data_IF_526505700371
#
_entry.id   IF_526505700371
#
_cell.length_a   1.000
_cell.length_b   1.000
_cell.length_c   1.000
_cell.angle_alpha   90.00
_cell.angle_beta   90.00
_cell.angle_gamma   90.00
#
_symmetry.space_group_name_H-M   'P 1'
#
loop_
_entity.id
_entity.type
_entity.pdbx_description
1 polymer ?
#
# COMPACT_ATOMS: atom_id res chain seq x y z
N UNK A 1 70.62 57.07 5.79
CA UNK A 1 70.74 57.20 7.23
C UNK A 1 70.54 57.74 8.29
N UNK A 2 70.13 57.39 9.74
CA UNK A 2 68.56 57.58 10.29
C UNK A 2 68.29 58.32 11.02
N UNK A 3 66.86 58.84 11.60
CA UNK A 3 66.62 59.23 12.86
C UNK A 3 65.09 58.60 12.93
N UNK A 4 65.10 58.26 14.22
CA UNK A 4 63.76 57.91 14.77
C UNK A 4 63.22 58.82 15.71
N UNK A 5 62.28 58.76 16.14
CA UNK A 5 61.26 59.20 17.43
C UNK A 5 59.67 59.57 17.32
N UNK A 6 59.10 58.45 17.37
CA UNK A 6 58.46 57.84 19.17
C UNK A 6 58.58 58.76 20.22
N UNK A 7 57.41 59.18 20.43
CA UNK A 7 56.50 58.23 21.48
C UNK A 7 56.18 60.22 22.39
N UNK A 8 54.58 59.62 22.49
CA UNK A 8 53.82 59.81 24.09
C UNK A 8 53.34 61.42 24.47
N UNK A 9 52.06 61.44 23.88
CA UNK A 9 50.74 61.70 25.04
C UNK A 9 50.67 62.77 25.51
N UNK A 10 49.37 63.55 25.54
CA UNK A 10 48.72 63.19 26.69
C UNK A 10 47.09 63.49 26.47
N UNK A 11 46.28 62.67 26.53
CA UNK A 11 44.41 63.08 26.93
C UNK A 11 43.84 63.87 27.15
N UNK A 12 42.73 63.93 26.50
CA UNK A 12 41.20 64.09 27.83
C UNK A 12 40.43 63.19 27.27
N UNK A 13 39.83 62.72 28.55
CA UNK A 13 38.67 61.79 28.40
C UNK A 13 37.30 62.81 28.80
N UNK A 14 35.84 61.81 28.14
CA UNK A 14 35.23 62.55 29.04
C UNK A 14 33.97 61.39 28.82
N UNK A 15 33.37 60.65 29.85
CA UNK A 15 32.69 59.64 29.82
C UNK A 15 31.34 59.91 29.61
N UNK A 16 30.34 58.45 30.22
CA UNK A 16 29.13 58.27 29.86
C UNK A 16 28.03 58.54 28.71
N UNK A 17 27.21 58.05 28.39
CA UNK A 17 26.91 56.37 28.86
C UNK A 17 25.75 56.00 27.96
N UNK A 18 25.52 54.58 27.85
CA UNK A 18 24.73 53.85 26.76
C UNK A 18 23.46 53.73 27.62
N UNK A 19 22.24 54.36 26.99
CA UNK A 19 20.98 53.55 27.54
C UNK A 19 21.07 52.18 26.51
N UNK A 20 20.85 51.06 27.37
CA UNK A 20 20.01 49.97 26.92
C UNK A 20 18.56 50.40 27.22
N UNK A 21 18.07 49.65 26.02
CA UNK A 21 16.19 49.54 25.90
C UNK A 21 15.92 48.64 24.91
N UNK A 22 16.01 47.15 24.97
CA UNK A 22 15.13 46.84 24.87
C UNK A 22 14.34 46.41 23.16
N UNK A 23 14.62 45.51 22.19
CA UNK A 23 14.19 44.57 21.33
C UNK A 23 12.53 44.61 21.89
N UNK A 24 12.03 44.96 21.65
CA UNK A 24 10.47 44.97 21.47
C UNK A 24 9.93 43.63 20.40
N UNK A 25 10.35 42.51 20.36
CA UNK A 25 9.59 41.78 19.61
C UNK A 25 8.19 41.45 19.56
N UNK A 26 7.62 41.37 17.93
CA UNK A 26 6.80 41.19 18.03
C UNK A 26 6.17 40.06 18.07
N UNK A 27 5.63 39.73 19.13
CA UNK A 27 4.82 38.45 19.19
C UNK A 27 3.58 38.47 18.92
N UNK A 28 3.39 38.78 17.10
CA UNK A 28 1.84 38.04 17.11
C UNK A 28 1.36 36.80 17.18
N UNK A 29 0.58 36.01 18.03
CA UNK A 29 0.34 34.83 17.94
C UNK A 29 1.15 33.98 16.66
N UNK A 30 1.83 32.98 16.98
CA UNK A 30 2.21 32.45 15.49
C UNK A 30 0.94 31.33 15.91
N UNK A 31 0.74 31.92 14.65
CA UNK A 31 -0.68 30.80 13.79
C UNK A 31 0.30 29.39 14.10
N UNK A 32 0.30 28.87 14.29
CA UNK A 32 0.26 27.06 14.66
C UNK A 32 -0.47 26.87 13.05
N UNK A 33 0.56 26.30 12.50
CA UNK A 33 -0.15 25.93 10.99
C UNK A 33 -1.09 24.70 12.02
N UNK A 34 -2.05 24.76 11.18
CA UNK A 34 -2.97 23.70 11.16
C UNK A 34 -2.25 22.43 11.61
N UNK A 35 -1.85 21.63 12.26
CA UNK A 35 -1.57 20.03 12.13
C UNK A 35 -1.89 19.32 11.71
N UNK A 36 -1.79 19.07 10.35
CA UNK A 36 -2.07 18.26 9.43
C UNK A 36 -3.33 17.73 10.22
N UNK A 37 -4.17 17.14 10.11
CA UNK A 37 -5.08 16.15 10.77
C UNK A 37 -4.43 14.70 9.87
N UNK A 38 -4.35 13.98 11.32
CA UNK A 38 -3.92 12.44 10.82
C UNK A 38 -4.47 12.19 10.00
N UNK A 39 -4.11 11.75 8.97
CA UNK A 39 -4.70 10.74 8.01
C UNK A 39 -5.88 10.03 8.55
N UNK A 40 -7.41 10.21 8.11
CA UNK A 40 -8.48 9.10 8.61
C UNK A 40 -8.36 7.59 8.23
N UNK A 41 -8.47 6.92 8.90
CA UNK A 41 -8.24 5.83 8.32
C UNK A 41 -8.01 5.14 7.40
N UNK A 42 -7.75 4.29 6.83
CA UNK A 42 -8.65 3.52 5.38
C UNK A 42 -9.85 2.74 5.56
N UNK A 43 -10.52 3.16 4.78
CA UNK A 43 -12.18 2.38 4.85
C UNK A 43 -11.33 0.24 4.53
N UNK A 44 -12.33 -0.47 5.63
CA UNK A 44 -11.90 -1.55 5.41
C UNK A 44 -13.28 -2.45 4.12
N UNK A 45 -13.02 -2.79 3.14
CA UNK A 45 -13.73 -3.56 2.25
C UNK A 45 -13.29 -5.22 2.35
N UNK A 46 -14.27 -5.64 2.76
CA UNK A 46 -14.82 -6.77 2.46
C UNK A 46 -15.46 -7.06 1.61
N UNK A 47 -15.84 -6.44 1.27
CA UNK A 47 -17.09 -6.35 -0.07
C UNK A 47 -17.44 -5.20 -0.75
N UNK A 48 -17.77 -5.55 -2.32
CA UNK A 48 -18.86 -4.27 -2.40
C UNK A 48 -19.86 -4.31 -2.57
N UNK A 49 -20.09 -3.12 -2.24
CA UNK A 49 -21.63 -2.26 -1.95
C UNK A 49 -22.14 -2.46 -3.49
N UNK A 50 -22.50 -3.00 -4.71
CA UNK A 50 -22.84 -3.20 -6.18
C UNK A 50 -24.05 -4.33 -6.33
N UNK A 51 -25.14 -3.17 -7.30
CA UNK A 51 -25.70 -4.18 -8.20
C UNK A 51 -25.24 -4.88 -9.69
N UNK A 52 -23.98 -4.23 -10.17
CA UNK A 52 -23.53 -4.78 -11.23
C UNK A 52 -23.28 -6.05 -11.07
N UNK A 53 -23.77 -7.10 -12.00
CA UNK A 53 -22.98 -8.31 -12.04
C UNK A 53 -21.63 -8.86 -12.07
N UNK A 54 -21.01 -8.63 -10.93
CA UNK A 54 -19.35 -8.61 -10.89
C UNK A 54 -19.10 -9.42 -9.82
N UNK A 55 -17.73 -10.01 -9.82
CA UNK A 55 -17.23 -10.90 -8.49
C UNK A 55 -15.87 -10.07 -8.76
N UNK A 56 -15.07 -9.90 -7.39
CA UNK A 56 -13.70 -9.75 -7.69
C UNK A 56 -12.43 -10.47 -7.12
N UNK A 57 -11.79 -11.08 -8.02
CA UNK A 57 -10.58 -11.94 -7.98
C UNK A 57 -9.44 -11.84 -7.53
N UNK A 58 -8.91 -12.12 -6.39
CA UNK A 58 -7.81 -11.31 -5.84
C UNK A 58 -7.01 -12.91 -5.34
N UNK A 59 -5.73 -12.10 -5.49
CA UNK A 59 -4.83 -13.41 -5.52
C UNK A 59 -3.53 -12.67 -4.68
N UNK A 60 -3.29 -14.05 -3.39
CA UNK A 60 -2.18 -13.22 -2.60
C UNK A 60 -0.39 -14.00 -2.91
N UNK A 61 0.60 -13.19 -2.17
CA UNK A 61 1.58 -13.59 -2.18
C UNK A 61 2.68 -13.56 -3.50
N UNK A 62 2.50 -14.19 -3.83
CA UNK A 62 2.74 -14.16 -5.44
C UNK A 62 3.72 -15.46 -5.69
N UNK A 63 4.40 -15.72 -4.07
CA UNK A 63 5.44 -17.04 -4.28
C UNK A 63 5.65 -18.25 -5.43
N UNK A 64 4.28 -18.38 -5.87
CA UNK A 64 4.07 -19.63 -6.77
C UNK A 64 3.95 -19.12 -8.41
N UNK A 65 5.17 -19.10 -9.22
CA UNK A 65 4.31 -18.58 -10.62
C UNK A 65 3.74 -19.80 -11.29
N UNK A 66 3.08 -20.17 -11.52
CA UNK A 66 1.97 -21.00 -11.96
C UNK A 66 2.20 -20.40 -13.44
N UNK A 67 2.68 -21.26 -14.46
CA UNK A 67 2.50 -20.62 -15.86
C UNK A 67 0.97 -21.04 -15.80
N UNK A 68 -0.02 -21.81 -16.07
CA UNK A 68 -1.12 -22.41 -16.70
C UNK A 68 -2.05 -21.70 -16.10
N UNK A 69 -2.35 -21.08 -14.48
CA UNK A 69 -2.89 -20.31 -13.93
C UNK A 69 -2.58 -18.68 -14.65
N UNK A 70 -1.42 -18.34 -14.97
CA UNK A 70 -0.69 -16.94 -16.08
C UNK A 70 -1.71 -17.23 -16.86
N UNK A 71 -1.53 -18.05 -17.95
CA UNK A 71 -2.17 -18.37 -19.16
C UNK A 71 -3.97 -18.42 -18.90
N UNK A 72 -4.50 -18.87 -17.71
CA UNK A 72 -5.64 -18.82 -17.86
C UNK A 72 -6.43 -17.28 -17.61
N UNK A 73 -5.69 -16.81 -16.66
CA UNK A 73 -5.87 -15.06 -16.11
C UNK A 73 -5.67 -14.24 -17.96
N UNK A 74 -5.17 -14.69 -18.66
CA UNK A 74 -4.85 -14.11 -19.79
C UNK A 74 -5.45 -14.15 -21.05
N UNK A 75 -5.78 -15.37 -21.44
CA UNK A 75 -6.76 -16.31 -22.29
C UNK A 75 -7.73 -15.47 -22.06
N UNK A 76 -8.68 -15.55 -20.84
CA UNK A 76 -9.48 -15.52 -20.00
C UNK A 76 -9.82 -13.95 -19.70
N UNK A 77 -8.83 -13.06 -20.17
CA UNK A 77 -8.81 -11.50 -19.86
C UNK A 77 -9.31 -11.29 -18.46
N UNK A 78 -8.95 -11.97 -17.08
CA UNK A 78 -9.67 -11.75 -16.11
C UNK A 78 -8.86 -10.62 -14.89
N UNK A 79 -9.66 -9.78 -15.35
CA UNK A 79 -9.08 -8.66 -14.27
C UNK A 79 -9.01 -8.81 -12.88
N UNK A 80 -7.64 -9.41 -12.24
CA UNK A 80 -7.46 -9.75 -10.98
C UNK A 80 -6.68 -8.48 -9.86
N UNK A 81 -6.60 -8.74 -8.86
CA UNK A 81 -5.73 -7.59 -7.79
C UNK A 81 -4.78 -8.91 -7.58
N UNK A 82 -3.72 -8.42 -7.28
CA UNK A 82 -2.32 -9.61 -7.07
C UNK A 82 -1.88 -8.67 -5.88
N UNK A 83 -2.17 -9.23 -4.83
CA UNK A 83 -1.58 -8.68 -3.53
C UNK A 83 -0.33 -9.49 -3.41
N UNK A 84 0.92 -8.50 -3.92
CA UNK A 84 1.90 -8.85 -4.17
C UNK A 84 2.92 -8.70 -2.92
N UNK A 85 4.16 -9.63 -2.81
CA UNK A 85 5.14 -9.29 -1.72
C UNK A 85 5.98 -9.05 -2.53
N UNK A 86 6.81 -8.13 -2.71
CA UNK A 86 8.19 -7.19 -3.25
C UNK A 86 9.53 -8.59 -3.43
N UNK A 87 9.48 -9.53 -2.28
CA UNK A 87 10.34 -10.60 -2.86
C UNK A 87 9.90 -11.41 -3.71
N UNK A 88 8.66 -11.93 -3.32
CA UNK A 88 7.55 -12.52 -5.01
C UNK A 88 8.20 -12.70 -5.86
N UNK A 89 8.45 -11.55 -6.56
CA UNK A 89 9.05 -10.85 -7.91
C UNK A 89 10.20 -11.42 -7.88
N UNK A 90 11.13 -11.17 -6.76
CA UNK A 90 12.80 -10.57 -6.78
C UNK A 90 13.65 -11.87 -7.56
N UNK A 91 13.41 -13.08 -7.97
CA UNK A 91 13.72 -13.91 -8.15
C UNK A 91 13.24 -14.43 -9.62
N UNK A 92 12.05 -13.46 -10.16
CA UNK A 92 11.31 -13.67 -11.64
C UNK A 92 10.41 -12.79 -11.75
N UNK A 93 10.67 -11.49 -12.39
CA UNK A 93 9.56 -10.35 -12.19
C UNK A 93 9.38 -10.37 -13.79
N UNK A 94 9.67 -11.25 -14.79
CA UNK A 94 9.47 -11.56 -16.03
C UNK A 94 7.26 -11.91 -15.62
N UNK A 95 7.21 -12.92 -15.04
CA UNK A 95 6.00 -13.72 -14.88
C UNK A 95 5.09 -12.48 -14.60
N UNK A 96 5.40 -11.98 -13.63
CA UNK A 96 4.19 -10.30 -13.54
C UNK A 96 4.20 -9.47 -14.62
N UNK A 97 5.50 -9.17 -14.78
CA UNK A 97 4.97 -8.30 -16.56
C UNK A 97 4.33 -8.67 -17.31
N UNK A 98 4.50 -10.37 -17.86
CA UNK A 98 3.63 -10.78 -19.16
C UNK A 98 2.15 -10.49 -17.95
N UNK A 99 1.88 -10.67 -17.25
CA UNK A 99 0.66 -10.78 -16.81
C UNK A 99 -0.01 -9.31 -16.60
N UNK A 100 0.88 -8.10 -16.17
CA UNK A 100 0.54 -7.14 -16.78
C UNK A 100 0.26 -6.65 -17.82
N UNK A 101 1.32 -7.07 -18.80
CA UNK A 101 1.60 -6.06 -20.27
C UNK A 101 0.70 -7.08 -21.21
N UNK A 102 0.01 -8.22 -20.73
CA UNK A 102 -0.79 -8.84 -21.79
C UNK A 102 -2.43 -9.41 -21.19
N UNK A 103 -2.73 -8.47 -19.79
CA UNK A 103 -3.76 -8.83 -19.10
C UNK A 103 -4.68 -7.52 -18.62
N UNK A 104 -5.62 -7.54 -17.80
CA UNK A 104 -6.37 -6.78 -17.32
C UNK A 104 -6.07 -6.31 -15.97
N UNK A 105 -5.00 -7.29 -15.27
CA UNK A 105 -4.58 -7.93 -13.77
C UNK A 105 -3.50 -6.34 -13.21
N UNK A 106 -3.89 -6.14 -11.70
CA UNK A 106 -3.01 -4.96 -11.57
C UNK A 106 -2.42 -5.36 -10.20
N UNK A 107 -1.11 -5.38 -9.68
CA UNK A 107 -0.43 -5.43 -8.45
C UNK A 107 -0.98 -4.13 -7.66
N UNK A 108 -1.32 -5.12 -6.30
CA UNK A 108 -1.63 -4.38 -4.85
C UNK A 108 -0.23 -4.94 -3.96
N UNK A 109 -0.43 -4.23 -2.97
CA UNK A 109 0.26 -4.00 -1.97
C UNK A 109 -0.20 -5.14 -0.55
N UNK A 110 0.93 -6.49 -0.38
CA UNK A 110 0.60 -7.26 0.57
C UNK A 110 2.13 -6.94 1.63
N UNK A 111 2.53 -5.69 1.90
CA UNK A 111 3.82 -5.86 3.04
C UNK A 111 5.02 -5.80 2.13
N UNK A 112 6.10 -5.77 2.83
CA UNK A 112 6.76 -6.31 2.09
C UNK A 112 7.20 -7.90 2.62
N UNK A 113 7.11 -8.02 3.99
CA UNK A 113 7.74 -9.20 4.82
C UNK A 113 6.90 -10.07 5.02
N UNK A 114 5.04 -10.08 5.00
CA UNK A 114 4.22 -10.62 5.29
C UNK A 114 4.02 -10.67 6.79
N UNK A 115 4.60 -9.55 7.69
CA UNK A 115 4.35 -9.64 9.43
C UNK A 115 3.06 -9.45 9.60
N UNK A 116 3.04 -10.02 10.74
CA UNK A 116 1.45 -9.56 11.64
C UNK A 116 1.56 -8.30 11.92
N UNK A 117 0.96 -7.25 11.48
CA UNK A 117 1.25 -5.86 11.97
C UNK A 117 0.69 -5.43 12.83
N UNK A 118 -0.14 -6.30 13.52
CA UNK A 118 -0.50 -5.86 14.89
C UNK A 118 0.79 -5.66 16.40
N UNK A 119 1.72 -6.63 16.02
CA UNK A 119 2.67 -7.04 16.70
C UNK A 119 3.91 -5.98 16.66
N UNK A 120 3.74 -4.80 15.24
CA UNK A 120 4.60 -3.88 15.20
C UNK A 120 4.02 -2.62 15.41
N UNK A 121 5.38 -2.00 15.96
CA UNK A 121 4.70 -0.72 16.08
C UNK A 121 4.16 0.39 14.79
N UNK A 122 3.82 1.47 14.97
CA UNK A 122 3.32 2.53 14.03
C UNK A 122 4.44 2.94 12.82
N UNK A 123 5.45 2.89 13.06
CA UNK A 123 6.73 3.13 12.20
C UNK A 123 6.97 2.18 11.56
N UNK A 124 7.11 0.62 12.54
CA UNK A 124 6.99 -1.01 12.01
C UNK A 124 6.08 -1.09 10.78
N UNK A 125 4.50 -1.18 10.81
CA UNK A 125 3.78 -0.99 9.80
C UNK A 125 3.66 0.03 8.58
N UNK A 126 4.60 1.52 9.03
CA UNK A 126 4.70 2.18 8.03
C UNK A 126 5.59 1.69 7.13
N UNK A 127 6.99 1.51 7.52
CA UNK A 127 7.88 0.69 6.92
C UNK A 127 7.04 -0.46 5.88
N UNK A 128 6.52 -2.11 6.44
CA UNK A 128 5.99 -2.68 5.55
C UNK A 128 5.18 -2.21 4.50
N UNK A 129 3.99 -1.01 4.72
CA UNK A 129 3.00 -0.43 3.75
C UNK A 129 4.17 -0.07 2.56
N UNK A 130 4.93 1.31 2.62
CA UNK A 130 5.45 2.63 2.36
C UNK A 130 6.88 1.74 1.31
N UNK A 131 7.38 0.61 2.10
CA UNK A 131 8.47 -0.16 1.42
C UNK A 131 7.92 -1.16 0.14
N UNK A 132 6.74 -1.54 1.07
CA UNK A 132 6.26 -2.74 -0.62
C UNK A 132 5.56 -1.65 -1.84
N UNK A 133 4.52 -0.74 -1.35
CA UNK A 133 4.36 0.65 -2.54
C UNK A 133 5.80 1.12 -3.46
N UNK A 134 6.72 1.06 -2.78
CA UNK A 134 7.79 2.05 -3.28
C UNK A 134 8.46 0.80 -4.39
N UNK A 135 9.17 -0.45 -4.20
CA UNK A 135 9.38 -1.54 -4.74
C UNK A 135 8.43 -2.03 -5.75
N UNK A 136 6.90 -1.88 -5.53
CA UNK A 136 6.00 -1.95 -6.74
C UNK A 136 5.99 -0.87 -7.68
N UNK A 137 6.30 0.31 -7.35
CA UNK A 137 6.05 1.33 -8.30
C UNK A 137 7.52 1.39 -9.03
N UNK A 138 8.48 1.09 -8.01
CA UNK A 138 9.64 0.67 -9.34
C UNK A 138 10.01 -0.05 -10.06
N UNK A 139 9.19 -1.31 -9.51
CA UNK A 139 9.14 -2.43 -10.70
C UNK A 139 8.32 -3.19 -11.58
N UNK A 140 7.29 -1.84 -11.41
CA UNK A 140 6.12 -2.11 -12.76
C UNK A 140 5.77 -0.92 -13.29
N UNK A 141 5.80 0.40 -12.16
CA UNK A 141 5.89 1.66 -13.32
C UNK A 141 4.30 2.02 -12.59
N UNK A 142 3.15 1.02 -12.17
CA UNK A 142 2.26 1.25 -11.44
C UNK A 142 2.33 0.84 -10.10
N UNK A 143 1.98 2.50 -9.45
CA UNK A 143 1.33 1.80 -8.00
C UNK A 143 0.26 1.12 -7.35
N UNK A 144 0.41 0.55 -6.25
CA UNK A 144 -0.83 -0.13 -5.43
C UNK A 144 -1.58 0.63 -5.11
N UNK A 145 -2.98 1.19 -4.91
CA UNK A 145 -4.29 1.72 -4.57
C UNK A 145 -4.62 0.95 -3.64
N UNK A 146 -4.72 -0.23 -3.48
CA UNK A 146 -4.98 -1.02 -2.35
C UNK A 146 -4.54 -1.89 -1.85
N UNK A 147 -4.76 -2.52 -0.40
CA UNK A 147 -3.57 -2.98 0.56
C UNK A 147 -4.41 -4.08 0.90
N UNK A 148 -3.53 -5.03 0.75
CA UNK A 148 -4.40 -6.58 2.27
C UNK A 148 -3.51 -6.84 3.30
N UNK A 149 -4.07 -6.82 5.02
CA UNK A 149 -2.91 -7.13 6.05
C UNK A 149 -2.52 -8.39 5.58
N UNK A 150 -1.47 -9.04 5.85
CA UNK A 150 -1.06 -10.16 6.17
C UNK A 150 -2.22 -10.90 7.47
N UNK A 151 -2.68 -11.68 6.18
CA UNK A 151 -3.87 -13.19 7.93
C UNK A 151 -5.06 -12.19 7.67
N UNK A 152 -5.38 -11.26 7.18
CA UNK A 152 -6.57 -10.53 7.14
C UNK A 152 -6.48 -9.66 8.86
N UNK A 153 -5.19 -9.41 9.35
CA UNK A 153 -5.37 -8.74 10.85
C UNK A 153 -4.72 -7.71 10.35
N UNK A 154 -5.73 -6.67 11.39
CA UNK A 154 -5.10 -5.33 11.13
C UNK A 154 -5.92 -4.82 12.54
N UNK A 155 -5.82 -3.34 12.77
CA UNK A 155 -6.11 -2.25 13.75
C UNK A 155 -6.08 -0.98 13.17
N UNK A 156 -6.47 -0.17 13.99
CA UNK A 156 -6.89 1.44 13.82
C UNK A 156 -4.94 1.86 13.62
N UNK A 157 -4.30 1.48 14.06
CA UNK A 157 -2.99 1.63 13.25
C UNK A 157 -3.01 1.60 12.11
N UNK A 158 -2.83 0.23 11.92
CA UNK A 158 -2.76 -0.20 10.78
C UNK A 158 -3.73 0.44 9.19
N UNK A 159 -4.59 0.50 9.75
CA UNK A 159 -5.44 1.70 8.90
C UNK A 159 -4.69 2.87 8.34
N UNK A 160 -4.43 3.39 9.78
CA UNK A 160 -3.61 5.06 9.65
C UNK A 160 -2.82 4.86 8.60
N UNK A 161 -1.61 3.68 8.75
CA UNK A 161 -0.18 3.42 8.62
C UNK A 161 -0.54 3.01 6.36
N UNK A 162 -1.46 2.50 5.89
CA UNK A 162 -2.50 2.42 5.16
C UNK A 162 -2.24 3.18 4.30
N UNK A 163 -3.19 4.22 5.53
CA UNK A 163 -3.41 5.77 4.17
C UNK A 163 -2.16 6.37 4.18
N UNK A 164 -1.43 6.83 5.43
CA UNK A 164 0.00 7.47 5.17
C UNK A 164 0.69 7.29 3.89
N UNK A 165 0.66 5.49 3.28
CA UNK A 165 1.38 5.11 2.56
C UNK A 165 -0.02 5.21 0.61
N UNK A 166 -0.42 5.82 1.13
CA UNK A 166 -1.21 6.09 -0.05
C UNK A 166 -2.05 5.16 -0.72
N UNK A 167 -2.91 4.00 0.41
CA UNK A 167 -3.36 3.52 0.04
C UNK A 167 -5.09 4.24 0.34
N UNK A 168 -5.93 3.44 -0.64
CA UNK A 168 -7.42 4.04 -0.98
C UNK A 168 -8.05 3.15 0.35
N UNK A 169 -8.07 1.97 0.27
CA UNK A 169 -8.36 0.87 1.10
C UNK A 169 -7.93 -0.08 1.66
N UNK A 170 -8.19 -0.67 2.68
CA UNK A 170 -7.65 -1.94 3.36
C UNK A 170 -8.97 -2.81 2.58
N UNK A 171 -8.58 -4.12 1.79
CA UNK A 171 -9.17 -4.83 1.43
C UNK A 171 -9.01 -6.62 1.62
N UNK A 172 -9.97 -6.81 2.56
CA UNK A 172 -10.34 -7.90 3.24
C UNK A 172 -11.15 -8.98 2.20
N UNK A 173 -11.36 -10.09 2.24
CA UNK A 173 -12.65 -11.07 1.59
C UNK A 173 -13.84 -11.18 2.04
N UNK A 174 -15.06 -12.05 1.14
CA UNK A 174 -16.20 -12.29 1.50
C UNK A 174 -15.77 -14.17 1.34
N UNK A 175 -14.68 -14.93 0.80
CA UNK A 175 -14.49 -15.88 0.49
C UNK A 175 -13.23 -16.47 0.32
N UNK A 176 -12.76 -17.32 1.10
CA UNK A 176 -11.51 -17.41 0.55
C UNK A 176 -11.46 -19.37 0.28
N UNK A 177 -11.10 -18.77 -1.30
CA UNK A 177 -11.36 -20.51 -2.13
C UNK A 177 -9.68 -21.23 -2.38
N UNK A 178 -9.07 -20.63 -1.73
CA UNK A 178 -7.48 -21.30 -1.51
C UNK A 178 -7.68 -22.65 -1.25
N UNK A 179 -7.29 -23.52 -2.03
CA UNK A 179 -6.74 -25.12 -1.49
C UNK A 179 -5.89 -25.15 -0.69
N UNK A 180 -5.30 -25.50 -0.01
CA UNK A 180 -4.43 -25.68 1.10
C UNK A 180 -4.05 -27.17 1.61
N UNK A 181 -3.01 -27.75 0.96
CA UNK A 181 -2.75 -29.12 0.87
C UNK A 181 -3.71 -30.00 0.17
N UNK A 182 -4.38 -30.83 0.81
CA UNK A 182 -5.33 -32.02 0.29
C UNK A 182 -6.56 -30.93 0.67
N UNK A 183 -7.04 -30.10 1.69
CA UNK A 183 -8.41 -29.71 2.30
C UNK A 183 -8.74 -28.54 0.61
N UNK A 184 -10.05 -28.67 0.28
CA UNK A 184 -10.40 -27.26 -0.52
C UNK A 184 -11.57 -26.70 -0.31
N UNK A 185 -11.73 -25.78 0.06
CA UNK A 185 -13.14 -25.08 0.66
C UNK A 185 -14.18 -25.03 0.06
N UNK A 186 -15.58 -25.37 0.66
CA UNK A 186 -16.88 -25.30 -0.34
C UNK A 186 -16.73 -24.56 -1.16
N UNK A 187 -17.92 -24.42 -2.56
CA UNK A 187 -17.56 -23.53 -3.18
C UNK A 187 -18.92 -22.51 -3.28
N UNK A 188 -19.08 -21.06 -2.33
CA UNK A 188 -20.69 -21.12 -2.72
C UNK A 188 -21.21 -20.44 -3.68
N UNK A 189 -22.48 -20.12 -3.44
CA UNK A 189 -23.12 -19.60 -4.28
C UNK A 189 -22.49 -18.35 -4.44
N UNK A 190 -21.99 -17.62 -5.12
CA UNK A 190 -21.69 -16.20 -5.20
C UNK A 190 -22.75 -14.81 -5.81
N UNK A 191 -22.59 -13.98 -5.16
CA UNK A 191 -23.15 -12.65 -5.12
C UNK A 191 -22.54 -11.41 -5.93
N UNK A 192 -23.15 -10.41 -6.42
CA UNK A 192 -22.75 -9.27 -6.66
C UNK A 192 -21.85 -8.61 -5.85
N UNK A 193 -20.77 -8.31 -5.74
CA UNK A 193 -20.07 -7.15 -4.72
C UNK A 193 -18.85 -8.43 -4.16
N UNK A 194 -18.90 -10.00 -4.08
CA UNK A 194 -18.07 -10.22 -3.65
C UNK A 194 -16.53 -10.84 -3.47
N UNK A 195 -15.50 -11.06 -2.75
CA UNK A 195 -14.34 -9.98 -2.79
C UNK A 195 -13.97 -12.16 -3.05
N UNK A 196 -13.41 -12.57 -3.34
CA UNK A 196 -12.59 -13.66 -3.75
C UNK A 196 -11.33 -13.91 -3.31
N UNK A 197 -10.73 -14.44 -2.26
CA UNK A 197 -8.89 -14.70 -1.84
C UNK A 197 -8.63 -15.87 -2.50
N UNK A 198 -7.37 -16.11 -3.42
CA UNK A 198 -6.78 -17.05 -3.83
C UNK A 198 -5.53 -16.52 -3.15
N UNK A 199 -4.20 -17.65 -3.61
CA UNK A 199 -3.14 -17.49 -3.46
C UNK A 199 -1.87 -18.01 -4.42
N UNK A 200 -1.23 -17.06 -4.97
CA UNK A 200 0.09 -17.77 -5.55
C UNK A 200 0.92 -19.13 -4.82
N UNK A 201 0.02 -20.47 -5.33
CA UNK A 201 0.36 -21.88 -4.46
C UNK A 201 -0.03 -22.88 -5.72
N UNK A 202 0.59 -24.38 -5.47
CA UNK A 202 0.68 -24.89 -6.39
C UNK A 202 -0.86 -25.45 -7.07
N UNK A 203 -1.84 -24.96 -6.29
CA UNK A 203 -3.12 -24.83 -6.73
C UNK A 203 -4.07 -23.73 -7.01
N UNK A 204 -3.15 -23.07 -7.74
CA UNK A 204 -4.12 -21.65 -8.11
C UNK A 204 -4.86 -21.96 -9.39
N UNK A 205 -4.08 -22.67 -10.24
CA UNK A 205 -5.12 -22.86 -11.77
C UNK A 205 -6.38 -23.34 -11.31
N UNK A 206 -6.65 -24.90 -10.58
CA UNK A 206 -7.63 -25.18 -10.13
C UNK A 206 -8.45 -24.17 -9.36
N UNK A 207 -7.95 -23.75 -8.25
CA UNK A 207 -9.02 -22.78 -7.52
C UNK A 207 -9.09 -21.36 -8.19
N UNK A 208 -8.25 -20.81 -9.37
CA UNK A 208 -8.89 -20.14 -10.30
C UNK A 208 -10.44 -20.62 -11.35
N UNK A 209 -10.15 -21.72 -11.80
CA UNK A 209 -11.11 -22.46 -12.40
C UNK A 209 -11.97 -22.35 -11.89
N UNK A 210 -12.30 -22.61 -10.49
CA UNK A 210 -13.24 -23.17 -9.92
C UNK A 210 -13.89 -21.57 -9.06
N UNK A 211 -13.24 -20.80 -9.10
CA UNK A 211 -13.65 -19.32 -8.80
C UNK A 211 -14.34 -18.98 -9.31
N UNK A 212 -13.69 -18.69 -11.01
CA UNK A 212 -14.59 -18.60 -12.19
C UNK A 212 -15.75 -19.33 -12.59
N UNK A 213 -15.83 -20.98 -12.49
CA UNK A 213 -17.06 -21.30 -12.85
C UNK A 213 -17.89 -21.04 -11.73
N UNK A 214 -17.97 -20.82 -10.23
CA UNK A 214 -18.91 -20.31 -9.73
C UNK A 214 -19.48 -19.55 -9.84
N UNK A 215 -18.42 -18.17 -10.32
CA UNK A 215 -19.39 -16.86 -10.89
C UNK A 215 -20.36 -17.25 -12.20
N UNK A 216 -19.56 -17.83 -13.04
CA UNK A 216 -20.55 -18.02 -14.09
C UNK A 216 -22.01 -18.54 -13.68
N UNK A 217 -22.06 -19.41 -13.19
CA UNK A 217 -23.25 -20.24 -12.42
C UNK A 217 -24.19 -19.41 -11.61
N UNK A 218 -23.15 -18.47 -10.92
CA UNK A 218 -24.22 -17.04 -10.34
C UNK A 218 -24.47 -16.08 -11.81
N UNK A 219 -24.35 -16.10 -12.85
CA UNK A 219 -24.51 -15.12 -13.52
C UNK A 219 -23.61 -13.73 -13.84
N UNK A 220 -22.46 -13.86 -13.07
CA UNK A 220 -21.78 -13.01 -12.81
C UNK A 220 -19.86 -12.74 -13.16
N UNK A 221 -19.32 -11.68 -13.59
CA UNK A 221 -18.65 -11.61 -14.62
C UNK A 221 -17.33 -11.36 -13.34
N UNK A 222 -16.12 -11.55 -13.58
CA UNK A 222 -14.83 -10.69 -13.11
C UNK A 222 -14.84 -9.21 -13.68
N UNK A 223 -14.49 -8.29 -12.27
CA UNK A 223 -14.49 -7.29 -12.49
C UNK A 223 -13.12 -6.58 -11.76
N UNK A 224 -12.61 -5.20 -12.84
CA UNK A 224 -11.31 -4.86 -11.70
C UNK A 224 -11.72 -4.31 -10.44
N UNK A 225 -11.06 -4.34 -9.50
CA UNK A 225 -11.63 -4.13 -7.84
C UNK A 225 -11.43 -2.71 -7.66
N UNK A 226 -10.47 -2.25 -8.67
CA UNK A 226 -9.83 -0.84 -8.30
C UNK A 226 -10.82 0.54 -8.60
N UNK A 227 -12.12 -0.44 -9.46
CA UNK A 227 -13.06 0.54 -10.04
C UNK A 227 -13.76 0.87 -9.39
N UNK A 228 -14.40 -0.10 -8.32
CA UNK A 228 -15.43 0.17 -7.76
C UNK A 228 -14.96 0.29 -5.75
N UNK A 229 -13.93 0.05 -5.31
CA UNK A 229 -13.04 0.99 -4.52
C UNK A 229 -13.18 2.35 -4.58
N UNK A 230 -13.97 2.97 -3.23
CA UNK A 230 -14.00 4.57 -3.70
C UNK A 230 -12.76 5.65 -3.49
N UNK A 231 -12.60 6.83 -3.77
CA UNK A 231 -11.33 7.23 -3.89
C UNK A 231 -11.31 7.69 -2.57
#
# INVERSE_FOLDING_TARGET
MPRLSLRHAVRAALAAAVPLALLGAVTGPAHAAPRAAWPEPVPVVPRIDTTDPVVFITIDDGWFHDPAAAKLLLDRRVPASLFLLPGAYSYDSGYFRDLLAGGPSRVENHTVNHPDLTALDAAGQTAEFCGARDRHLAQFGDGPRLIRPPYGVYDATTRTAARACGAKALVTWTYDLTTWGQWSPPTPTLKAGDIILLHFNETLEDDLTRALAAAEAAGLRPAPLRDYVPE
#
